data_IF_310844417257
#
_entry.id   IF_310844417257
#
_cell.length_a   1.000
_cell.length_b   1.000
_cell.length_c   1.000
_cell.angle_alpha   90.00
_cell.angle_beta   90.00
_cell.angle_gamma   90.00
#
_symmetry.space_group_name_H-M   'P 1'
#
loop_
_entity.id
_entity.type
_entity.pdbx_description
1 polymer ?
#
# COMPACT_ATOMS: atom_id res chain seq x y z
N UNK A 1 4.02 28.97 -14.00
CA UNK A 1 5.36 28.17 -12.87
C UNK A 1 4.28 26.98 -12.96
N UNK A 2 5.29 25.71 -13.57
CA UNK A 2 4.55 24.46 -13.06
C UNK A 2 4.73 24.18 -11.28
N UNK A 3 4.00 22.80 -11.45
CA UNK A 3 3.72 22.36 -10.03
C UNK A 3 5.18 20.89 -9.79
N UNK A 4 4.92 20.64 -8.37
CA UNK A 4 5.70 19.53 -8.22
C UNK A 4 5.07 18.14 -9.20
N UNK A 5 4.10 18.28 -9.57
CA UNK A 5 3.61 17.26 -10.38
C UNK A 5 3.89 17.26 -11.48
N UNK A 6 3.67 18.19 -12.49
CA UNK A 6 4.59 18.54 -13.66
C UNK A 6 5.90 18.57 -13.81
N UNK A 7 6.21 18.87 -13.02
CA UNK A 7 7.92 18.84 -12.93
C UNK A 7 8.55 17.49 -12.70
N UNK A 8 7.84 16.41 -12.40
CA UNK A 8 7.82 15.20 -12.07
C UNK A 8 7.66 14.65 -12.87
N UNK A 9 6.23 14.67 -13.67
CA UNK A 9 6.16 14.64 -14.91
C UNK A 9 7.21 14.26 -16.20
N UNK A 10 7.57 15.59 -15.85
CA UNK A 10 8.88 15.84 -17.18
C UNK A 10 10.02 14.36 -17.06
N UNK A 11 10.33 14.52 -15.83
CA UNK A 11 11.29 12.99 -15.56
C UNK A 11 11.11 12.19 -16.11
N UNK A 12 9.31 11.76 -16.16
CA UNK A 12 8.67 10.40 -16.34
C UNK A 12 8.89 10.46 -17.93
N UNK A 13 8.64 11.46 -18.51
CA UNK A 13 8.48 11.50 -19.75
C UNK A 13 10.21 11.68 -20.78
N UNK A 14 10.95 11.48 -19.65
CA UNK A 14 12.66 11.72 -20.30
C UNK A 14 13.34 13.18 -20.43
N UNK A 15 12.32 14.22 -19.87
CA UNK A 15 12.66 15.38 -20.17
C UNK A 15 13.27 15.87 -19.07
N UNK A 16 13.46 17.09 -19.09
CA UNK A 16 14.89 17.58 -18.49
C UNK A 16 13.87 18.92 -17.07
N UNK A 17 13.16 18.17 -15.67
CA UNK A 17 12.83 18.93 -15.11
C UNK A 17 13.48 20.48 -14.65
N UNK A 18 12.94 21.03 -14.19
CA UNK A 18 13.17 22.63 -14.02
C UNK A 18 14.28 22.61 -12.63
N UNK A 19 13.52 21.25 -11.58
CA UNK A 19 14.32 21.35 -10.53
C UNK A 19 14.43 19.82 -10.09
N UNK A 20 15.14 19.16 -9.62
CA UNK A 20 15.51 17.87 -8.74
C UNK A 20 14.03 17.50 -7.92
N UNK A 21 13.33 16.86 -8.52
CA UNK A 21 11.85 16.47 -7.71
C UNK A 21 12.17 15.29 -6.81
N UNK A 22 12.07 16.36 -5.48
CA UNK A 22 12.18 14.79 -4.26
C UNK A 22 11.04 13.75 -4.48
N UNK A 23 11.64 12.65 -4.12
CA UNK A 23 10.58 11.28 -3.96
C UNK A 23 10.35 11.22 -2.41
N UNK A 24 9.02 11.11 -2.46
CA UNK A 24 8.36 10.52 -0.82
C UNK A 24 7.23 9.82 -1.30
N UNK A 25 7.14 8.74 -0.57
CA UNK A 25 5.68 8.17 -0.51
C UNK A 25 5.06 8.70 0.79
N UNK A 26 5.57 9.55 1.89
CA UNK A 26 5.04 10.19 3.24
C UNK A 26 4.58 11.40 2.60
N UNK A 27 3.33 11.99 3.43
CA UNK A 27 3.04 12.85 3.25
C UNK A 27 4.07 14.14 4.29
N UNK A 28 4.46 15.64 3.90
CA UNK A 28 4.63 16.46 4.91
C UNK A 28 3.86 16.20 6.16
N UNK A 29 4.79 16.61 7.19
CA UNK A 29 3.80 16.57 8.55
C UNK A 29 3.01 18.08 8.60
N UNK A 30 1.60 17.68 9.05
CA UNK A 30 0.82 18.91 8.91
C UNK A 30 1.32 20.30 9.21
N UNK A 31 1.47 21.21 8.55
CA UNK A 31 1.96 22.48 9.20
C UNK A 31 3.08 22.90 9.15
N UNK A 32 3.68 21.86 8.18
CA UNK A 32 5.10 22.25 8.43
C UNK A 32 5.96 23.07 7.20
N UNK A 33 4.90 23.53 6.14
CA UNK A 33 5.17 24.00 4.79
C UNK A 33 5.61 23.95 3.87
N UNK A 34 5.97 22.70 3.75
CA UNK A 34 6.73 21.81 3.26
C UNK A 34 5.82 21.73 1.93
N UNK A 35 5.91 21.26 0.20
CA UNK A 35 4.94 21.30 -0.67
C UNK A 35 5.21 19.75 -0.67
N UNK A 36 3.07 19.38 -1.13
CA UNK A 36 2.66 17.73 -1.23
C UNK A 36 4.03 17.14 -2.50
N UNK A 37 4.16 15.98 -1.79
CA UNK A 37 5.07 15.43 -3.20
C UNK A 37 4.24 14.96 -4.07
N UNK A 38 5.24 15.14 -5.29
CA UNK A 38 4.62 14.65 -6.56
C UNK A 38 4.45 13.76 -6.45
N UNK A 39 4.46 12.56 -6.13
CA UNK A 39 3.67 10.96 -6.33
C UNK A 39 3.57 10.56 -4.51
N UNK A 40 2.22 10.71 -4.22
CA UNK A 40 1.64 9.45 -2.90
C UNK A 40 1.28 8.24 -3.67
N UNK A 41 1.68 7.19 -2.36
CA UNK A 41 1.56 5.74 -2.43
C UNK A 41 -0.24 5.77 -1.85
N UNK A 42 -0.95 5.35 -2.90
CA UNK A 42 -2.21 4.51 -2.45
C UNK A 42 -2.30 3.22 -2.20
N UNK A 43 -2.69 2.84 -1.04
CA UNK A 43 -2.41 1.70 -0.17
C UNK A 43 -4.19 1.30 -0.24
N UNK A 44 -4.59 0.53 -0.82
CA UNK A 44 -6.49 0.04 -1.11
C UNK A 44 -6.56 -0.44 0.43
N UNK A 45 -7.74 0.24 1.13
CA UNK A 45 -7.84 -0.12 1.82
C UNK A 45 -8.42 -1.80 2.31
N UNK A 46 -9.09 -2.46 1.40
CA UNK A 46 -9.75 -3.60 1.31
C UNK A 46 -8.35 -4.48 1.74
N UNK A 47 -7.29 -4.12 1.50
CA UNK A 47 -5.93 -5.23 1.37
C UNK A 47 -5.56 -4.84 2.75
N UNK A 48 -5.54 -4.25 3.75
CA UNK A 48 -5.31 -4.14 4.79
C UNK A 48 -6.06 -3.67 6.19
N UNK A 49 -7.31 -3.96 5.51
CA UNK A 49 -8.60 -4.04 6.63
C UNK A 49 -8.27 -5.05 7.62
N UNK A 50 -7.75 -6.23 6.92
CA UNK A 50 -7.55 -7.70 7.54
C UNK A 50 -5.84 -7.68 8.78
N UNK A 51 -5.07 -6.48 8.77
CA UNK A 51 -4.22 -6.31 9.51
C UNK A 51 -4.14 -5.31 10.18
N UNK A 52 -5.09 -4.63 11.32
CA UNK A 52 -5.58 -3.76 12.21
C UNK A 52 -4.33 -3.36 12.92
N UNK A 53 -3.58 -2.44 12.67
CA UNK A 53 -2.21 -1.47 13.43
C UNK A 53 -2.93 -1.75 14.90
N UNK A 54 -2.37 -2.50 15.97
CA UNK A 54 -2.41 -2.17 17.40
C UNK A 54 -3.47 -3.33 17.24
N UNK A 55 -4.24 -4.23 16.71
CA UNK A 55 -4.78 -5.75 17.49
C UNK A 55 -4.61 -7.09 16.00
N UNK A 56 -3.95 -6.79 14.92
CA UNK A 56 -3.94 -7.85 14.25
C UNK A 56 -4.92 -8.13 13.42
N UNK A 57 -4.84 -9.49 12.39
CA UNK A 57 -6.14 -10.21 11.83
C UNK A 57 -5.69 -11.14 10.94
N UNK A 58 -6.93 -11.85 10.68
CA UNK A 58 -6.39 -12.45 9.90
C UNK A 58 -6.60 -12.21 7.92
N UNK A 59 -5.63 -12.08 7.32
CA UNK A 59 -5.78 -11.99 6.03
C UNK A 59 -6.88 -12.71 4.67
N UNK A 60 -7.03 -12.38 3.21
CA UNK A 60 -7.54 -13.09 2.53
C UNK A 60 -6.60 -14.46 2.39
N UNK A 61 -5.63 -14.66 2.77
CA UNK A 61 -5.36 -16.08 2.41
C UNK A 61 -4.88 -16.69 3.54
N UNK A 62 -5.58 -16.63 4.46
CA UNK A 62 -5.96 -17.12 5.87
C UNK A 62 -4.47 -17.26 7.01
N UNK A 63 -3.63 -16.21 6.49
CA UNK A 63 -2.57 -16.25 7.28
C UNK A 63 -2.90 -14.84 8.73
N UNK A 64 -2.98 -15.60 9.94
CA UNK A 64 -3.00 -14.76 10.79
C UNK A 64 -1.78 -14.06 11.10
N UNK A 65 -2.12 -12.39 11.73
CA UNK A 65 -1.21 -11.75 11.98
C UNK A 65 -1.36 -11.40 13.56
N UNK A 66 -0.49 -10.63 14.37
CA UNK A 66 -0.37 -10.04 15.79
C UNK A 66 0.01 -8.97 15.85
N UNK A 67 -0.41 -8.13 16.80
CA UNK A 67 0.35 -7.12 17.45
C UNK A 67 1.20 -7.26 18.16
N UNK A 68 2.81 -6.90 17.99
CA UNK A 68 3.91 -6.82 18.70
C UNK A 68 4.68 -5.52 18.94
N UNK A 69 4.45 -5.50 20.47
CA UNK A 69 5.32 -4.20 21.08
C UNK A 69 6.99 -4.42 20.69
N UNK A 70 7.30 -5.43 20.97
CA UNK A 70 8.59 -5.71 20.58
C UNK A 70 9.36 -5.60 19.36
N UNK A 71 8.33 -5.86 18.33
CA UNK A 71 8.57 -4.76 16.86
C UNK A 71 7.98 -3.09 16.68
N UNK A 72 8.11 -2.72 17.57
CA UNK A 72 7.01 -0.99 17.98
C UNK A 72 6.24 -1.00 17.34
N UNK A 73 5.57 -2.28 18.05
CA UNK A 73 3.67 -2.05 16.99
C UNK A 73 3.74 -2.51 15.76
N UNK A 74 4.21 -2.81 15.57
CA UNK A 74 3.97 -3.93 14.12
C UNK A 74 3.41 -4.58 13.61
N UNK A 75 2.57 -5.29 12.61
CA UNK A 75 1.95 -6.71 12.76
C UNK A 75 2.61 -7.46 12.16
N UNK A 76 2.62 -8.45 12.45
CA UNK A 76 3.63 -9.56 12.33
C UNK A 76 2.63 -10.88 11.64
N UNK A 77 3.10 -11.61 11.43
CA UNK A 77 2.43 -13.20 10.95
C UNK A 77 2.68 -13.51 12.26
N UNK A 78 2.05 -14.74 12.78
CA UNK A 78 2.08 -15.35 14.13
C UNK A 78 2.78 -16.67 13.74
N UNK A 79 4.07 -16.51 14.06
CA UNK A 79 4.73 -17.83 14.23
C UNK A 79 4.37 -19.29 14.89
N UNK A 80 3.39 -19.21 15.78
CA UNK A 80 2.45 -20.01 16.68
C UNK A 80 1.35 -20.68 15.64
N UNK A 81 1.22 -19.99 14.66
CA UNK A 81 -0.39 -20.49 13.69
C UNK A 81 0.16 -20.47 12.68
N UNK A 82 0.50 -21.84 12.01
CA UNK A 82 0.93 -22.05 10.96
C UNK A 82 -0.16 -22.34 10.01
N UNK A 83 -0.43 -22.24 8.33
CA UNK A 83 -1.83 -22.39 8.01
C UNK A 83 -1.51 -23.51 6.90
N UNK A 84 0.23 -23.94 6.88
CA UNK A 84 1.10 -25.07 6.19
C UNK A 84 1.51 -25.33 7.25
N UNK A 85 1.79 -27.29 7.57
CA UNK A 85 2.01 -27.52 8.19
C UNK A 85 3.37 -28.57 7.77
N UNK A 86 2.55 -29.34 6.06
CA UNK A 86 3.64 -29.73 5.25
C UNK A 86 3.51 -29.26 3.99
N UNK A 87 4.59 -28.26 3.29
CA UNK A 87 4.82 -28.09 2.70
C UNK A 87 4.40 -29.20 1.12
N UNK A 88 4.22 -29.91 1.45
CA UNK A 88 3.90 -31.17 0.15
C UNK A 88 2.35 -31.20 -0.17
N UNK A 89 1.58 -30.30 0.50
CA UNK A 89 0.26 -29.75 0.44
C UNK A 89 -0.57 -29.12 0.14
N UNK A 90 0.50 -28.16 0.06
CA UNK A 90 0.06 -26.29 -0.04
C UNK A 90 -1.13 -26.33 -1.41
N UNK A 91 -1.06 -27.45 -2.51
CA UNK A 91 -2.09 -26.99 -3.74
C UNK A 91 -3.14 -27.35 -3.04
N UNK A 92 -3.91 -28.15 -1.97
CA UNK A 92 -4.88 -28.34 -0.83
C UNK A 92 -5.24 -27.39 0.12
N UNK A 93 -4.11 -26.82 0.39
CA UNK A 93 -4.50 -25.98 1.55
C UNK A 93 -4.21 -24.42 1.44
N UNK A 94 -3.26 -23.79 0.47
CA UNK A 94 -3.12 -22.70 -0.02
C UNK A 94 -4.55 -22.46 -1.21
N UNK A 95 -5.20 -21.55 -0.83
CA UNK A 95 -6.34 -21.56 -1.75
C UNK A 95 -6.27 -19.57 -1.80
N UNK A 96 -6.24 -19.28 -3.47
CA UNK A 96 -6.54 -18.01 -3.99
C UNK A 96 -7.68 -17.12 -2.78
N UNK A 97 -7.47 -16.03 -2.64
CA UNK A 97 -8.70 -15.62 -2.42
C UNK A 97 -9.80 -15.33 -3.95
N UNK A 98 -10.92 -15.50 -3.43
CA UNK A 98 -11.95 -15.67 -4.70
C UNK A 98 -12.25 -13.55 -5.31
N UNK A 99 -11.61 -13.14 -5.58
CA UNK A 99 -11.70 -11.62 -5.66
C UNK A 99 -12.93 -11.45 -7.11
N UNK A 100 -13.90 -12.43 -7.48
CA UNK A 100 -14.52 -12.22 -8.64
C UNK A 100 -15.84 -11.60 -8.01
N UNK A 101 -15.44 -11.09 -7.24
CA UNK A 101 -17.50 -10.43 -6.55
C UNK A 101 -17.10 -9.02 -5.96
N UNK A 102 -15.94 -8.60 -6.51
CA UNK A 102 -15.56 -7.31 -6.20
C UNK A 102 -16.09 -6.48 -7.33
N UNK A 103 -16.61 -5.03 -6.73
CA UNK A 103 -16.73 -3.86 -7.88
C UNK A 103 -15.40 -3.32 -7.86
N UNK A 104 -14.55 -3.20 -8.91
CA UNK A 104 -13.03 -2.89 -8.37
C UNK A 104 -13.11 -1.32 -9.06
N UNK A 105 -14.35 -1.07 -9.68
CA UNK A 105 -13.87 0.45 -9.86
C UNK A 105 -14.55 1.34 -9.57
N UNK A 106 -15.72 0.73 -8.47
CA UNK A 106 -16.55 1.44 -7.15
C UNK A 106 -15.06 1.78 -6.35
N UNK A 107 -14.47 0.29 -5.64
CA UNK A 107 -13.15 0.29 -4.86
C UNK A 107 -12.37 1.73 -5.16
N UNK A 108 -11.77 1.47 -6.25
CA UNK A 108 -10.85 2.13 -6.52
C UNK A 108 -10.96 3.70 -6.76
N UNK A 109 -12.33 4.00 -7.36
CA UNK A 109 -13.10 5.53 -6.98
C UNK A 109 -13.54 5.76 -5.40
N UNK A 110 -13.34 4.98 -4.70
CA UNK A 110 -13.87 5.10 -2.95
C UNK A 110 -12.64 5.38 -2.22
N UNK A 111 -11.72 4.27 -3.03
CA UNK A 111 -10.19 4.78 -2.17
C UNK A 111 -9.38 5.78 -2.34
N UNK A 112 -9.34 6.39 -3.66
CA UNK A 112 -9.46 8.01 -4.34
C UNK A 112 -9.73 8.91 -3.83
N UNK A 113 -11.30 9.09 -3.78
CA UNK A 113 -11.69 10.00 -2.81
C UNK A 113 -11.52 10.41 -1.23
N UNK A 114 -11.64 8.71 -0.81
CA UNK A 114 -11.31 8.94 0.56
C UNK A 114 -9.85 9.23 1.27
N UNK A 115 -9.03 9.29 0.05
CA UNK A 115 -7.33 8.91 0.53
C UNK A 115 -7.13 11.30 0.65
N UNK A 116 -8.35 11.35 0.26
CA UNK A 116 -8.15 13.36 -0.12
C UNK A 116 -6.73 13.46 -0.65
N UNK A 117 -6.15 12.91 -1.71
CA UNK A 117 -5.17 13.42 -2.38
C UNK A 117 -5.61 14.49 -3.35
N UNK A 118 -4.82 15.57 -3.52
CA UNK A 118 -5.14 16.02 -4.64
C UNK A 118 -4.30 15.88 -5.49
N UNK A 119 -5.31 15.47 -6.65
CA UNK A 119 -5.14 15.13 -7.60
C UNK A 119 -4.05 15.85 -8.99
N UNK A 120 -4.69 17.12 -8.67
CA UNK A 120 -4.37 18.10 -9.63
C UNK A 120 -2.58 18.36 -9.45
N UNK A 121 -2.04 17.88 -8.26
CA UNK A 121 -0.80 18.52 -7.61
C UNK A 121 -0.13 17.35 -8.02
N UNK A 122 -0.48 16.04 -7.33
CA UNK A 122 -0.04 14.48 -6.55
C UNK A 122 -0.54 13.64 -7.84
N UNK A 123 0.56 13.19 -8.03
CA UNK A 123 0.55 11.80 -8.86
C UNK A 123 0.04 10.35 -7.88
N UNK A 124 -0.56 9.20 -8.37
CA UNK A 124 -1.39 8.52 -7.59
C UNK A 124 0.06 7.42 -8.16
N UNK A 125 0.70 6.51 -6.85
CA UNK A 125 1.35 5.37 -6.73
C UNK A 125 0.90 3.75 -6.42
N UNK A 126 0.45 3.14 -6.71
CA UNK A 126 0.69 1.74 -6.22
C UNK A 126 2.15 1.27 -6.08
N UNK A 127 1.59 0.85 -4.71
CA UNK A 127 2.77 0.18 -4.37
C UNK A 127 2.35 -1.43 -4.12
N UNK A 128 3.54 -2.58 -4.82
CA UNK A 128 3.16 -3.94 -5.41
C UNK A 128 4.04 -4.57 -5.05
N UNK A 129 4.10 -4.96 -3.46
CA UNK A 129 4.93 -5.54 -2.93
C UNK A 129 5.00 -7.19 -3.79
N UNK A 130 5.48 -7.84 -4.07
CA UNK A 130 5.56 -9.20 -4.42
C UNK A 130 7.31 -9.78 -4.16
N UNK A 131 7.02 -10.74 -3.30
CA UNK A 131 8.04 -11.32 -2.93
C UNK A 131 7.87 -12.90 -2.86
N UNK A 132 8.50 -13.30 -3.34
CA UNK A 132 8.37 -15.00 -3.33
C UNK A 132 8.33 -15.76 -2.66
N UNK A 133 8.65 -15.15 -0.86
CA UNK A 133 8.92 -15.49 0.24
C UNK A 133 8.10 -14.52 1.43
N UNK A 134 7.23 -13.33 0.62
CA UNK A 134 6.05 -13.06 1.69
C UNK A 134 4.78 -13.45 1.57
N UNK A 135 4.04 -14.65 0.54
CA UNK A 135 3.16 -15.38 0.65
C UNK A 135 3.55 -16.85 0.21
#
# INVERSE_FOLDING_TARGET
MINEKQNFQMLLNGECPEWVPSYTILPPPKGSGLPEPPIMLLTPEFLNKHRKVGVGGIDPWGVKYVYSEEVNGATMPDTTSFILDDITNWRDVIKAPDISGFDWERIAKENIENSGINRDETLLSFDVHFGYFQH
#
